data_IF_350516835602
#
_entry.id   IF_350516835602
#
_cell.length_a   1.000
_cell.length_b   1.000
_cell.length_c   1.000
_cell.angle_alpha   90.00
_cell.angle_beta   90.00
_cell.angle_gamma   90.00
#
_symmetry.space_group_name_H-M   'P 1'
#
loop_
_entity.id
_entity.type
_entity.pdbx_description
1 polymer ?
#
# COMPACT_ATOMS: atom_id res chain seq x y z
N UNK A 1 20.08 -14.56 7.16
CA UNK A 1 19.81 -12.82 7.86
C UNK A 1 18.51 -12.63 7.72
N UNK A 2 17.84 -12.63 9.10
CA UNK A 2 16.31 -12.09 8.95
C UNK A 2 16.34 -10.84 8.51
N UNK A 3 15.13 -10.13 7.84
CA UNK A 3 15.52 -8.82 6.78
C UNK A 3 14.95 -8.58 7.63
N UNK A 4 15.25 -7.11 7.62
CA UNK A 4 15.43 -5.87 8.96
C UNK A 4 13.93 -4.83 8.67
N UNK A 5 13.16 -5.24 8.20
CA UNK A 5 11.85 -4.34 7.81
C UNK A 5 11.32 -4.00 9.13
N UNK A 6 10.93 -3.32 9.53
CA UNK A 6 10.04 -2.32 10.55
C UNK A 6 8.58 -1.77 10.05
N UNK A 7 7.71 -2.61 10.45
CA UNK A 7 6.19 -2.25 9.92
C UNK A 7 6.07 -1.34 11.19
N UNK A 8 5.12 -0.48 10.69
CA UNK A 8 4.42 0.84 11.78
C UNK A 8 3.51 0.76 11.32
N UNK A 9 2.37 0.23 11.97
CA UNK A 9 0.71 1.03 11.86
C UNK A 9 0.51 2.41 11.16
N UNK A 10 0.01 2.19 9.63
CA UNK A 10 -0.15 3.91 9.00
C UNK A 10 -1.84 3.86 9.55
N UNK A 11 -2.03 5.30 10.06
CA UNK A 11 -3.30 5.45 10.47
C UNK A 11 -3.58 6.81 9.48
N UNK A 12 -4.35 6.75 8.13
CA UNK A 12 -4.68 7.43 7.29
C UNK A 12 -5.94 8.20 7.96
N UNK A 13 -6.32 9.60 7.81
CA UNK A 13 -6.77 10.35 9.26
C UNK A 13 -8.53 9.90 9.23
N UNK A 14 -9.03 8.68 8.73
CA UNK A 14 -10.03 7.81 9.02
C UNK A 14 -9.91 6.65 9.63
N UNK A 15 -10.32 6.15 10.61
CA UNK A 15 -10.14 5.41 11.20
C UNK A 15 -10.95 3.88 10.98
N UNK A 16 -10.27 3.20 9.90
CA UNK A 16 -10.06 1.89 9.17
C UNK A 16 -10.60 0.43 9.97
N UNK A 17 -11.25 0.15 10.84
CA UNK A 17 -11.33 -0.71 11.56
C UNK A 17 -12.59 -2.19 10.54
N UNK A 18 -11.64 -2.89 9.84
CA UNK A 18 -12.27 -4.04 9.01
C UNK A 18 -11.36 -4.81 8.19
N UNK A 19 -12.08 -5.82 8.05
CA UNK A 19 -10.77 -6.41 6.63
C UNK A 19 -10.97 -5.47 5.21
N UNK A 20 -9.91 -5.37 4.26
CA UNK A 20 -10.14 -4.09 3.11
C UNK A 20 -10.12 -5.45 1.98
N UNK A 21 -11.41 -5.34 1.32
CA UNK A 21 -11.49 -6.39 -0.16
C UNK A 21 -11.12 -5.08 -1.71
N UNK A 22 -10.10 -5.78 -2.23
CA UNK A 22 -9.68 -4.78 -3.03
C UNK A 22 -10.82 -4.85 -4.33
N UNK A 23 -11.00 -3.61 -4.34
CA UNK A 23 -12.10 -3.51 -5.65
C UNK A 23 -11.54 -3.11 -6.94
N UNK A 24 -10.58 -2.34 -7.12
CA UNK A 24 -10.03 -1.43 -8.21
C UNK A 24 -8.15 -1.44 -7.92
N UNK A 25 -7.43 -1.64 -8.79
CA UNK A 25 -6.43 -0.84 -8.87
C UNK A 25 -6.17 -0.33 -10.18
N UNK A 26 -6.32 1.16 -10.46
CA UNK A 26 -6.04 1.67 -11.89
C UNK A 26 -5.09 2.82 -11.46
N UNK A 27 -3.96 2.93 -12.44
CA UNK A 27 -2.67 3.42 -12.85
C UNK A 27 -2.92 3.69 -14.80
N UNK A 28 -3.62 5.10 -14.13
CA UNK A 28 -3.68 5.33 -16.08
C UNK A 28 -3.24 6.90 -16.02
N UNK A 29 -3.14 7.66 -16.88
CA UNK A 29 -3.21 8.94 -17.70
C UNK A 29 -3.44 10.42 -17.48
N UNK A 30 -4.68 9.84 -16.56
CA UNK A 30 -5.45 10.75 -16.11
C UNK A 30 -5.31 11.57 -14.65
N UNK A 31 -5.36 10.32 -13.83
CA UNK A 31 -5.59 10.20 -12.52
C UNK A 31 -4.26 9.01 -11.74
N UNK A 32 -3.14 8.77 -12.88
CA UNK A 32 -1.85 8.38 -12.25
C UNK A 32 -2.79 6.99 -11.10
N UNK A 33 -2.00 6.26 -9.85
CA UNK A 33 -2.04 5.79 -9.58
C UNK A 33 -3.38 5.68 -8.00
N UNK A 34 -4.52 4.75 -8.42
CA UNK A 34 -5.72 4.74 -7.28
C UNK A 34 -5.81 3.32 -7.05
N UNK A 35 -5.91 3.41 -5.66
CA UNK A 35 -6.69 2.08 -4.92
C UNK A 35 -7.67 2.07 -4.53
N UNK A 36 -8.67 1.70 -4.31
CA UNK A 36 -10.32 1.55 -3.67
C UNK A 36 -10.30 0.16 -3.22
N UNK A 37 -10.44 0.10 -2.13
CA UNK A 37 -11.35 -1.21 -1.18
C UNK A 37 -12.90 -1.15 -0.52
N UNK A 38 -13.40 -1.95 -0.40
CA UNK A 38 -14.43 -1.86 0.15
C UNK A 38 -14.15 -2.66 1.97
N UNK A 39 -14.97 -1.78 2.31
CA UNK A 39 -14.31 -2.60 4.38
C UNK A 39 -16.29 -3.35 4.33
N UNK A 40 -16.02 -3.89 4.64
CA UNK A 40 -17.14 -5.22 5.04
C UNK A 40 -18.29 -4.15 6.07
N UNK A 41 -19.77 -4.11 5.30
CA UNK A 41 -20.73 -3.07 5.97
C UNK A 41 -20.36 -1.81 6.38
N UNK A 42 -19.53 -0.97 5.51
CA UNK A 42 -18.92 0.27 5.56
C UNK A 42 -19.27 0.81 3.86
N UNK A 43 -20.01 1.50 3.77
CA UNK A 43 -20.20 2.63 2.74
C UNK A 43 -20.30 4.17 2.92
N UNK A 44 -19.37 4.78 2.18
CA UNK A 44 -18.84 4.08 0.66
C UNK A 44 -17.54 3.93 0.76
N UNK A 45 -17.24 3.13 0.01
CA UNK A 45 -15.48 2.63 -0.64
C UNK A 45 -14.50 3.31 -0.08
N UNK A 46 -13.58 2.91 -0.10
CA UNK A 46 -12.47 3.88 0.96
C UNK A 46 -11.24 3.91 -0.53
N UNK A 47 -11.13 4.93 -1.23
CA UNK A 47 -10.42 5.35 -1.89
C UNK A 47 -8.64 5.68 -1.87
N UNK A 48 -7.30 5.34 -2.00
CA UNK A 48 -5.99 5.66 -1.73
C UNK A 48 -5.86 6.23 -3.29
N UNK A 49 -5.35 7.80 -3.51
CA UNK A 49 -5.22 7.83 -4.38
C UNK A 49 -3.74 8.89 -4.46
N UNK A 50 -3.02 8.27 -5.31
CA UNK A 50 -1.45 8.38 -5.27
C UNK A 50 -0.92 9.43 -6.32
N UNK A 51 -1.72 9.56 -7.21
CA UNK A 51 -1.82 10.56 -7.93
C UNK A 51 -0.42 10.48 -9.32
N UNK A 52 0.24 11.19 -9.64
CA UNK A 52 1.51 10.82 -10.24
C UNK A 52 2.45 10.67 -9.00
N UNK A 53 2.50 10.10 -7.87
CA UNK A 53 3.33 10.27 -6.66
C UNK A 53 3.76 9.14 -6.58
N UNK A 54 3.19 8.05 -6.99
CA UNK A 54 3.81 6.48 -6.80
C UNK A 54 4.86 6.06 -8.11
N UNK A 55 5.60 6.09 -7.39
CA UNK A 55 6.87 5.08 -8.21
C UNK A 55 6.88 3.89 -8.63
N UNK A 56 6.56 3.35 -7.50
CA UNK A 56 6.60 1.47 -8.08
C UNK A 56 4.94 1.30 -7.15
N UNK A 57 4.43 0.24 -7.37
CA UNK A 57 3.54 -0.58 -7.05
C UNK A 57 3.70 -2.08 -7.74
N UNK A 58 3.11 -3.01 -6.34
CA UNK A 58 3.48 -4.54 -6.87
C UNK A 58 2.06 -4.79 -5.93
N UNK A 59 0.88 -5.32 -6.86
CA UNK A 59 -0.17 -6.59 -6.01
C UNK A 59 0.09 -8.17 -5.82
N UNK A 60 0.26 -8.50 -4.84
CA UNK A 60 0.20 -9.85 -4.76
C UNK A 60 -0.21 -10.61 -4.29
N UNK A 61 -0.62 -11.81 -4.66
CA UNK A 61 -1.65 -12.58 -4.26
C UNK A 61 -1.51 -13.63 -2.74
N UNK A 62 -2.58 -13.86 -2.29
CA UNK A 62 -1.99 -14.73 -1.02
C UNK A 62 -0.99 -15.67 -1.20
N UNK A 63 -0.90 -16.23 -2.32
CA UNK A 63 0.35 -17.43 -2.50
C UNK A 63 1.32 -16.85 -2.29
N UNK A 64 1.96 -15.55 -2.89
CA UNK A 64 2.76 -14.73 -2.72
C UNK A 64 3.16 -14.14 -1.60
N UNK A 65 2.21 -13.61 -0.72
CA UNK A 65 2.33 -12.80 0.56
C UNK A 65 2.28 -13.60 2.08
N UNK A 66 1.71 -14.67 1.92
CA UNK A 66 2.02 -15.44 3.29
C UNK A 66 3.38 -15.03 4.29
N UNK A 67 4.26 -15.30 3.46
CA UNK A 67 5.99 -15.51 3.58
C UNK A 67 5.84 -13.73 3.83
N UNK A 68 5.36 -12.73 3.63
CA UNK A 68 5.72 -11.70 3.56
C UNK A 68 5.05 -10.94 4.94
N UNK A 69 3.71 -11.20 5.01
CA UNK A 69 3.09 -10.79 6.19
C UNK A 69 3.95 -11.89 7.49
N UNK A 70 4.02 -12.81 7.64
CA UNK A 70 4.72 -13.71 8.50
C UNK A 70 6.36 -12.63 8.77
N UNK A 71 7.01 -12.69 7.47
CA UNK A 71 8.23 -12.37 7.66
C UNK A 71 8.27 -10.46 8.64
N UNK A 72 7.34 -9.93 7.89
CA UNK A 72 6.72 -8.63 8.67
C UNK A 72 6.20 -8.83 10.07
N UNK A 73 5.78 -10.08 10.56
CA UNK A 73 5.15 -9.85 11.89
C UNK A 73 4.14 -9.68 12.21
N UNK A 74 2.84 -9.69 10.86
CA UNK A 74 1.53 -8.71 11.25
C UNK A 74 1.00 -9.64 11.63
N UNK A 75 -0.02 -9.17 12.74
CA UNK A 75 -0.82 -9.89 13.91
C UNK A 75 -1.57 -8.96 14.04
N UNK A 76 -3.18 -9.59 14.27
CA UNK A 76 -4.03 -8.50 14.51
C UNK A 76 -5.11 -7.91 12.72
N UNK A 77 -5.74 -7.35 12.90
CA UNK A 77 -7.28 -7.39 12.27
C UNK A 77 -6.68 -5.89 11.45
N UNK A 78 -5.59 -5.26 11.61
CA UNK A 78 -4.74 -4.00 10.62
C UNK A 78 -4.64 -3.86 9.57
N UNK A 79 -4.96 -3.13 8.70
CA UNK A 79 -4.61 -3.49 7.02
C UNK A 79 -3.45 -2.45 6.34
N UNK A 80 -3.17 -1.46 7.34
CA UNK A 80 -2.47 -0.62 6.43
C UNK A 80 -1.19 -0.19 7.54
N UNK A 81 -0.10 -0.14 6.30
CA UNK A 81 1.34 -0.15 7.22
C UNK A 81 2.27 0.67 6.33
N UNK A 82 3.18 1.45 7.17
CA UNK A 82 4.22 1.99 6.81
C UNK A 82 5.54 1.08 6.89
N UNK A 83 6.32 1.06 6.19
CA UNK A 83 7.83 0.69 6.43
C UNK A 83 8.44 1.47 6.50
N UNK A 84 9.59 1.19 7.53
CA UNK A 84 10.61 2.29 8.09
C UNK A 84 11.51 1.82 7.37
N UNK A 85 12.24 0.49 7.27
CA UNK A 85 13.54 0.33 6.46
C UNK A 85 12.86 -0.99 5.87
N UNK A 86 13.02 -0.29 4.54
CA UNK A 86 12.32 -0.97 3.19
C UNK A 86 13.44 -1.46 2.17
N UNK A 87 13.87 -2.64 2.26
CA UNK A 87 14.56 -3.51 0.86
C UNK A 87 14.03 -3.29 -0.28
N UNK A 88 12.89 -2.68 -0.41
CA UNK A 88 12.24 -2.68 -1.47
C UNK A 88 12.96 -1.44 -1.92
N UNK A 89 12.69 -0.05 -1.51
CA UNK A 89 13.04 1.29 -1.58
C UNK A 89 14.85 1.12 -1.91
N UNK A 90 15.21 0.03 -1.17
CA UNK A 90 17.11 0.17 -1.41
C UNK A 90 17.31 -0.64 -2.68
N UNK A 91 16.27 -1.98 -2.76
CA UNK A 91 16.31 -2.28 -4.62
C UNK A 91 16.14 -1.33 -5.73
N UNK A 92 15.18 -0.49 -5.40
CA UNK A 92 14.97 0.98 -6.57
C UNK A 92 16.10 1.66 -6.64
N UNK A 93 16.62 2.39 -5.24
CA UNK A 93 17.47 3.34 -5.36
C UNK A 93 18.90 2.43 -6.53
N UNK A 94 19.32 1.44 -5.82
CA UNK A 94 20.16 0.43 -6.34
C UNK A 94 20.02 0.42 -7.83
N UNK A 95 19.15 0.47 -8.61
CA UNK A 95 18.39 0.01 -9.75
C UNK A 95 17.74 1.56 -10.72
N UNK A 96 17.85 2.51 -10.29
CA UNK A 96 17.01 3.74 -10.81
C UNK A 96 18.70 4.89 -10.80
N UNK A 97 19.81 3.88 -10.86
CA UNK A 97 20.25 5.00 -10.97
C UNK A 97 20.64 6.30 -9.85
N UNK A 98 20.27 5.74 -9.31
CA UNK A 98 20.52 6.75 -8.16
C UNK A 98 19.01 8.26 -8.58
N UNK A 99 18.44 8.03 -9.57
CA UNK A 99 17.43 9.29 -10.01
C UNK A 99 16.71 9.53 -8.58
N UNK A 100 15.88 8.17 -8.02
CA UNK A 100 15.19 8.11 -6.77
C UNK A 100 16.16 8.30 -5.72
N UNK A 101 15.72 9.07 -5.02
CA UNK A 101 16.43 9.39 -3.29
C UNK A 101 15.48 8.43 -2.55
N UNK A 102 16.47 7.66 -1.35
CA UNK A 102 16.20 7.25 -0.68
C UNK A 102 15.01 8.24 0.27
N UNK A 103 15.67 8.91 0.64
CA UNK A 103 15.09 10.52 1.91
C UNK A 103 13.70 10.07 1.41
N UNK A 104 13.61 10.37 0.21
CA UNK A 104 12.14 11.02 -0.25
C UNK A 104 11.40 10.16 -0.94
N UNK A 105 11.30 8.69 -0.27
CA UNK A 105 10.51 7.68 0.00
C UNK A 105 9.56 7.01 0.05
N UNK A 106 8.67 6.80 0.42
CA UNK A 106 7.61 6.13 1.63
C UNK A 106 7.08 4.90 0.64
N UNK A 107 7.60 4.03 1.65
CA UNK A 107 6.65 2.16 1.52
C UNK A 107 5.37 1.93 1.95
N UNK A 108 4.38 1.90 1.52
CA UNK A 108 3.02 1.37 2.13
C UNK A 108 2.49 0.25 1.30
N UNK A 109 2.13 -0.53 2.88
CA UNK A 109 1.73 -1.94 2.28
C UNK A 109 0.11 -2.20 2.97
N UNK A 110 -0.91 -2.30 1.47
CA UNK A 110 -2.11 -2.33 1.84
C UNK A 110 -2.38 -3.90 2.06
N UNK A 111 -2.71 -4.43 2.83
CA UNK A 111 -3.34 -5.71 3.58
C UNK A 111 -5.02 -5.91 2.71
N UNK A 112 -5.35 -6.78 2.36
CA UNK A 112 -6.52 -7.27 1.72
C UNK A 112 -7.01 -8.44 1.32
N UNK A 113 -8.11 -9.06 1.53
CA UNK A 113 -8.52 -10.41 1.62
C UNK A 113 -7.49 -11.14 0.82
N UNK A 114 -6.75 -10.64 -0.03
CA UNK A 114 -6.59 -12.05 -1.22
C UNK A 114 -5.22 -11.74 -1.37
N UNK A 115 -4.40 -10.59 -0.51
CA UNK A 115 -3.21 -10.66 -0.64
C UNK A 115 -2.71 -8.96 -0.10
N UNK A 116 -1.66 -8.79 -0.84
CA UNK A 116 -0.89 -7.36 -0.39
C UNK A 116 -0.81 -6.30 -1.77
N UNK A 117 -0.46 -5.51 -1.09
CA UNK A 117 -0.20 -4.62 -2.22
C UNK A 117 1.13 -3.10 -1.74
N UNK A 118 2.02 -3.56 -2.40
CA UNK A 118 3.21 -2.74 -1.85
C UNK A 118 3.13 -1.77 -3.01
N UNK A 119 3.37 0.02 -2.26
CA UNK A 119 3.42 0.93 -2.83
C UNK A 119 4.54 1.84 -2.61
N UNK A 120 5.42 2.51 -3.54
CA UNK A 120 6.07 2.83 -3.04
C UNK A 120 6.27 4.80 -3.34
N UNK A 121 5.98 5.97 -2.77
CA UNK A 121 5.87 7.22 -3.59
C UNK A 121 6.22 7.89 -2.61
N UNK A 122 6.53 8.90 -3.02
CA UNK A 122 7.11 10.55 -3.24
C UNK A 122 6.27 11.21 -1.70
N UNK A 123 4.90 10.82 -1.81
CA UNK A 123 3.97 11.50 -0.73
C UNK A 123 2.69 10.67 -0.60
N UNK A 124 2.60 10.95 0.42
CA UNK A 124 1.64 9.84 1.20
C UNK A 124 0.06 10.27 0.44
N UNK A 125 -0.63 9.15 -0.12
CA UNK A 125 -2.05 9.28 -0.84
C UNK A 125 -3.02 10.09 -0.03
N UNK A 126 -4.09 10.75 -0.95
CA UNK A 126 -4.87 10.99 -0.65
C UNK A 126 -5.94 10.62 -0.29
N UNK A 127 -6.80 10.03 0.98
CA UNK A 127 -7.62 9.42 1.17
C UNK A 127 -8.90 9.86 1.49
N UNK A 128 -10.34 9.16 0.56
CA UNK A 128 -11.41 9.48 0.93
C UNK A 128 -12.87 8.37 0.75
N UNK A 129 -13.79 8.77 1.04
CA UNK A 129 -14.67 7.66 -0.08
C UNK A 129 -15.44 8.08 -0.65
N UNK A 130 -15.88 6.85 -1.70
CA UNK A 130 -16.32 7.56 -2.96
C UNK A 130 -17.40 6.03 -3.01
N UNK A 131 -18.79 6.65 -3.53
CA UNK A 131 -19.57 5.48 -3.90
C UNK A 131 -19.54 4.82 -5.26
N UNK A 132 -19.87 3.93 -5.66
CA UNK A 132 -19.46 2.80 -6.78
C UNK A 132 -20.87 3.69 -7.49
N UNK A 133 -20.10 3.97 -8.77
CA UNK A 133 -21.48 4.42 -10.18
C UNK A 133 -21.43 3.60 -10.99
N UNK A 134 -22.12 3.13 -10.53
CA UNK A 134 -23.07 1.40 -11.96
C UNK A 134 -23.26 2.45 -12.91
#
# INVERSE_FOLDING_TARGET
>A
MKKNNMLKKWHPAEMINGDLYLISLSDDQENGLQISFEIENIEPNLVFDFGFHALYYQNQNENSSLKIIDDYGITGNWSLFTVEKSDLIDWIVKNSYQIVSKENVQHFIFLHADGLINVLSAHEPKVYRQKQTY
#
